data_IF_028429505682
#
_entry.id   IF_028429505682
#
_cell.length_a   1.000
_cell.length_b   1.000
_cell.length_c   1.000
_cell.angle_alpha   90.00
_cell.angle_beta   90.00
_cell.angle_gamma   90.00
#
_symmetry.space_group_name_H-M   'P 1'
#
loop_
_entity.id
_entity.type
_entity.pdbx_description
1 polymer ?
#
# COMPACT_ATOMS: atom_id res chain seq x y z
N UNK A 1 -0.91 -17.37 15.95
CA UNK A 1 -0.65 -18.57 15.28
C UNK A 1 -1.36 -18.66 14.23
N UNK A 2 -2.40 -18.07 14.10
CA UNK A 2 -2.73 -18.62 12.31
C UNK A 2 -1.57 -18.38 10.99
N UNK A 3 -0.18 -17.81 11.31
CA UNK A 3 0.44 -17.49 9.79
C UNK A 3 1.81 -18.30 10.34
N UNK A 4 1.67 -19.23 11.32
CA UNK A 4 2.80 -19.52 11.91
C UNK A 4 3.11 -20.89 10.70
N UNK A 5 4.27 -21.29 10.29
CA UNK A 5 4.60 -22.68 9.38
C UNK A 5 3.45 -22.15 8.10
N UNK A 6 3.34 -21.07 7.56
CA UNK A 6 2.61 -20.69 6.30
C UNK A 6 3.59 -20.35 5.46
N UNK A 7 3.24 -20.45 3.99
CA UNK A 7 3.34 -19.74 2.62
C UNK A 7 3.25 -18.97 2.08
N UNK A 8 3.41 -17.83 2.15
CA UNK A 8 3.66 -16.71 1.82
C UNK A 8 4.08 -16.27 0.06
N UNK A 9 3.23 -15.88 -0.83
CA UNK A 9 3.75 -16.08 -2.17
C UNK A 9 3.27 -14.21 -2.43
N UNK A 10 4.67 -13.33 -2.59
CA UNK A 10 4.13 -12.08 -2.91
C UNK A 10 4.16 -12.01 -4.61
N UNK A 11 2.88 -10.77 -5.12
CA UNK A 11 3.28 -10.74 -6.65
C UNK A 11 2.81 -9.22 -6.55
N UNK A 12 3.44 -9.23 -7.73
CA UNK A 12 3.56 -7.61 -8.17
C UNK A 12 2.48 -7.43 -9.24
N UNK A 13 1.37 -6.85 -9.14
CA UNK A 13 0.03 -7.02 -9.24
C UNK A 13 0.30 -6.50 -11.11
N UNK A 14 0.91 -5.62 -11.81
CA UNK A 14 0.74 -5.18 -12.72
C UNK A 14 1.61 -6.30 -13.53
N UNK A 15 2.75 -7.17 -12.88
CA UNK A 15 3.45 -8.06 -13.78
C UNK A 15 3.19 -9.45 -13.83
N UNK A 16 2.06 -9.53 -13.19
CA UNK A 16 2.10 -11.06 -12.61
C UNK A 16 0.98 -11.85 -13.90
N UNK A 17 0.05 -11.18 -13.88
CA UNK A 17 -1.17 -11.99 -14.91
C UNK A 17 -2.44 -10.50 -15.47
N UNK A 18 -2.61 -10.39 -16.35
CA UNK A 18 -4.03 -10.26 -17.32
C UNK A 18 -4.69 -10.72 -17.03
N UNK A 19 -6.11 -10.16 -16.73
CA UNK A 19 -7.05 -11.38 -16.89
C UNK A 19 -8.40 -10.15 -17.55
N UNK A 20 -8.31 -8.81 -17.99
CA UNK A 20 -8.96 -8.19 -18.57
C UNK A 20 -8.21 -7.31 -19.69
N UNK A 21 -8.59 -7.88 -21.12
CA UNK A 21 -7.76 -7.32 -21.82
C UNK A 21 -8.27 -6.15 -22.66
N UNK A 22 -7.54 -5.24 -23.04
CA UNK A 22 -8.23 -4.02 -23.56
C UNK A 22 -8.79 -2.98 -22.86
N UNK A 23 -7.81 -2.92 -21.77
CA UNK A 23 -8.69 -1.83 -20.40
C UNK A 23 -7.99 -0.23 -21.00
N UNK A 24 -9.82 0.62 -20.56
CA UNK A 24 -9.09 1.25 -20.51
C UNK A 24 -8.38 2.65 -19.84
N UNK A 25 -7.39 3.52 -20.35
CA UNK A 25 -6.30 4.06 -19.32
C UNK A 25 -6.61 5.13 -19.36
N UNK A 26 -7.39 5.23 -17.69
CA UNK A 26 -7.73 6.10 -16.69
C UNK A 26 -7.04 7.48 -17.00
N UNK A 27 -6.07 7.44 -16.92
CA UNK A 27 -4.75 8.69 -17.09
C UNK A 27 -3.84 8.59 -18.02
N UNK A 28 -4.08 9.72 -19.15
CA UNK A 28 -2.95 9.88 -19.96
C UNK A 28 -1.69 9.77 -19.94
N UNK A 29 -1.25 9.76 -19.06
CA UNK A 29 0.52 9.24 -18.23
C UNK A 29 0.39 7.98 -18.22
N UNK A 30 -0.19 7.28 -18.41
CA UNK A 30 -0.06 5.76 -17.99
C UNK A 30 0.42 5.05 -19.36
N UNK A 31 1.71 4.38 -19.86
CA UNK A 31 1.91 3.86 -21.02
C UNK A 31 1.79 2.24 -20.96
N UNK A 32 0.86 1.66 -21.44
CA UNK A 32 0.51 0.06 -21.59
C UNK A 32 1.26 -0.16 -22.74
N UNK A 33 1.88 -1.62 -22.32
CA UNK A 33 3.10 -2.52 -22.87
C UNK A 33 1.70 -3.32 -23.35
N UNK A 34 1.41 -3.67 -24.45
CA UNK A 34 1.15 -4.63 -25.53
C UNK A 34 1.87 -5.97 -25.66
N UNK A 35 3.16 -5.26 -26.02
CA UNK A 35 4.04 -6.59 -25.74
C UNK A 35 4.61 -6.85 -24.44
N UNK A 36 3.71 -8.46 -23.53
CA UNK A 36 4.35 -8.74 -22.47
C UNK A 36 5.46 -9.23 -22.60
N UNK A 37 6.55 -9.19 -23.67
CA UNK A 37 7.74 -9.39 -23.82
C UNK A 37 8.93 -8.10 -23.65
N UNK A 38 8.17 -7.20 -23.91
CA UNK A 38 9.31 -5.96 -24.09
C UNK A 38 9.88 -5.49 -22.55
N UNK A 39 10.76 -4.72 -22.69
CA UNK A 39 12.01 -4.80 -21.45
C UNK A 39 11.49 -3.55 -21.04
N UNK A 40 11.42 -3.67 -19.64
CA UNK A 40 10.60 -2.46 -19.25
C UNK A 40 11.15 -1.17 -18.70
N UNK A 41 10.82 -0.30 -18.43
CA UNK A 41 11.83 1.25 -18.28
C UNK A 41 12.00 0.81 -17.11
N UNK A 42 13.69 0.21 -17.28
CA UNK A 42 14.32 0.58 -16.50
C UNK A 42 15.76 1.53 -16.17
N UNK A 43 16.08 2.33 -17.02
CA UNK A 43 17.04 3.83 -17.63
C UNK A 43 16.00 5.22 -16.82
N UNK A 44 16.75 5.14 -16.42
CA UNK A 44 16.67 6.65 -15.89
C UNK A 44 16.39 7.35 -16.66
N UNK A 45 15.65 8.63 -16.43
CA UNK A 45 15.64 9.57 -17.70
C UNK A 45 16.31 10.50 -17.39
N UNK A 46 16.60 11.95 -18.65
CA UNK A 46 17.50 12.69 -18.62
C UNK A 46 18.27 13.70 -17.17
N UNK A 47 17.18 13.71 -16.25
CA UNK A 47 17.13 14.11 -15.19
C UNK A 47 17.73 12.97 -14.00
N UNK A 48 17.88 11.75 -14.37
CA UNK A 48 18.35 10.62 -13.37
C UNK A 48 16.63 10.15 -12.90
N UNK A 49 15.61 10.55 -13.14
CA UNK A 49 14.40 10.23 -12.53
C UNK A 49 14.04 8.76 -13.47
N UNK A 50 13.31 7.72 -12.59
CA UNK A 50 12.91 6.54 -12.82
C UNK A 50 10.95 6.97 -13.07
N UNK A 51 10.38 7.09 -14.01
CA UNK A 51 8.80 7.27 -14.50
C UNK A 51 8.08 5.96 -13.58
N UNK A 52 8.76 5.32 -14.11
CA UNK A 52 7.58 3.70 -13.31
C UNK A 52 6.24 3.99 -13.93
N UNK A 53 6.34 4.50 -15.39
CA UNK A 53 4.77 4.48 -16.11
C UNK A 53 4.59 3.68 -17.20
N UNK A 54 4.95 2.39 -17.75
CA UNK A 54 5.19 1.65 -18.13
C UNK A 54 4.11 0.85 -16.91
N UNK A 55 3.43 0.09 -17.82
CA UNK A 55 2.18 -1.22 -17.38
C UNK A 55 2.19 -2.24 -18.04
N UNK A 56 2.13 -3.36 -17.85
CA UNK A 56 2.07 -4.45 -18.36
C UNK A 56 0.79 -5.35 -18.27
N UNK A 57 -0.58 -4.32 -17.32
CA UNK A 57 -1.55 -4.71 -17.63
C UNK A 57 -2.00 -5.92 -16.60
N UNK A 58 -1.53 -6.62 -15.81
CA UNK A 58 -1.69 -7.27 -14.54
C UNK A 58 -2.66 -6.87 -13.67
N UNK A 59 -3.51 -8.29 -13.34
CA UNK A 59 -4.90 -7.39 -12.80
C UNK A 59 -4.88 -8.25 -11.78
N UNK A 60 -6.53 -7.89 -10.66
CA UNK A 60 -6.94 -8.90 -9.53
C UNK A 60 -7.21 -9.85 -10.27
N UNK A 61 -8.06 -9.59 -11.71
CA UNK A 61 -8.87 -10.54 -12.63
C UNK A 61 -7.65 -11.75 -12.80
N UNK A 62 -6.90 -11.55 -13.29
CA UNK A 62 -5.66 -12.65 -13.62
C UNK A 62 -4.79 -13.04 -12.34
N UNK A 63 -5.22 -12.15 -11.24
CA UNK A 63 -4.72 -13.27 -10.08
C UNK A 63 -5.44 -14.22 -9.58
N UNK A 64 -6.96 -13.94 -9.49
CA UNK A 64 -7.76 -14.77 -9.62
C UNK A 64 -8.22 -15.92 -10.90
N UNK A 65 -7.41 -15.72 -12.22
CA UNK A 65 -7.31 -16.77 -12.96
C UNK A 65 -6.56 -17.87 -12.41
N UNK A 66 -5.44 -17.55 -11.38
CA UNK A 66 -4.36 -18.15 -11.29
C UNK A 66 -4.48 -18.65 -9.94
N UNK A 67 -5.31 -18.98 -9.09
CA UNK A 67 -5.90 -19.74 -7.74
C UNK A 67 -5.53 -20.47 -7.92
N UNK A 68 -5.84 -21.60 -8.88
CA UNK A 68 -5.55 -23.26 -9.11
C UNK A 68 -4.27 -23.10 -8.96
N UNK A 69 -3.11 -22.92 -9.73
CA UNK A 69 -2.19 -22.67 -9.77
C UNK A 69 -0.96 -22.35 -8.11
N UNK A 70 -1.76 -21.46 -7.80
CA UNK A 70 -1.37 -20.77 -6.19
C UNK A 70 -1.74 -21.89 -5.53
N UNK A 71 -2.66 -22.55 -5.13
CA UNK A 71 -2.88 -23.44 -4.62
C UNK A 71 -1.97 -24.87 -4.95
N UNK A 72 -2.37 -25.00 -6.19
CA UNK A 72 -0.91 -26.62 -6.28
C UNK A 72 0.12 -26.06 -5.73
N UNK A 73 0.79 -25.10 -5.81
CA UNK A 73 2.07 -24.60 -5.30
C UNK A 73 1.96 -24.75 -3.52
N UNK A 74 1.11 -24.69 -2.75
CA UNK A 74 0.97 -24.43 -1.61
C UNK A 74 1.12 -23.73 -1.05
N UNK A 75 0.89 -22.67 -1.70
CA UNK A 75 0.35 -21.12 -1.28
C UNK A 75 -0.76 -20.83 -0.27
N UNK A 76 -0.52 -20.06 0.86
CA UNK A 76 -1.44 -20.09 1.97
C UNK A 76 -1.64 -18.59 2.22
N UNK A 77 -1.02 -17.57 1.69
CA UNK A 77 -1.34 -16.26 1.75
C UNK A 77 -0.34 -15.72 0.39
N UNK A 78 -1.09 -14.92 -0.30
CA UNK A 78 -0.96 -14.03 -1.48
C UNK A 78 -0.52 -12.46 -0.73
N UNK A 79 0.82 -12.15 -0.56
CA UNK A 79 1.08 -11.01 -0.38
C UNK A 79 1.30 -10.20 -1.66
N UNK A 80 0.44 -8.87 -1.83
CA UNK A 80 -0.06 -7.85 -2.98
C UNK A 80 0.65 -7.09 -2.53
N UNK A 81 1.74 -6.48 -3.50
CA UNK A 81 2.47 -5.05 -3.49
C UNK A 81 0.86 -4.12 -3.91
N UNK A 82 1.22 -2.87 -3.75
CA UNK A 82 0.20 -1.97 -3.22
C UNK A 82 -0.50 -2.13 -4.78
N UNK A 83 -1.76 -2.00 -4.12
CA UNK A 83 -3.25 -2.41 -4.84
C UNK A 83 -4.10 -0.96 -5.16
N UNK A 84 -3.65 0.17 -4.42
CA UNK A 84 -4.95 1.45 -4.10
C UNK A 84 -4.52 2.15 -5.26
N UNK A 85 -5.30 3.02 -5.48
CA UNK A 85 -5.50 3.87 -6.53
C UNK A 85 -4.03 4.99 -6.45
N UNK A 86 -3.43 4.57 -7.51
CA UNK A 86 -1.94 5.38 -7.05
C UNK A 86 -1.16 5.63 -8.79
N UNK A 87 -0.38 6.78 -9.05
CA UNK A 87 0.44 7.48 -10.56
C UNK A 87 1.51 6.76 -10.52
N UNK A 88 1.93 5.48 -10.30
CA UNK A 88 3.21 4.74 -10.71
C UNK A 88 2.82 3.63 -10.92
N UNK A 89 3.58 2.59 -11.88
CA UNK A 89 3.47 0.88 -11.44
C UNK A 89 3.82 0.36 -10.39
N UNK A 90 4.30 0.64 -9.17
CA UNK A 90 4.54 -0.17 -8.09
C UNK A 90 3.61 0.43 -6.80
N UNK A 91 2.51 1.45 -7.30
CA UNK A 91 1.75 2.10 -6.40
C UNK A 91 2.08 2.33 -5.19
N UNK A 92 3.54 2.81 -5.18
CA UNK A 92 3.73 3.13 -3.59
C UNK A 92 3.74 4.47 -3.06
N UNK A 93 3.12 5.32 -4.08
CA UNK A 93 2.64 6.53 -3.86
C UNK A 93 1.38 7.02 -3.82
N UNK A 94 0.40 5.94 -3.04
CA UNK A 94 -0.90 6.27 -2.67
C UNK A 94 -1.36 7.79 -3.16
N UNK A 95 -2.32 7.57 -4.13
CA UNK A 95 -3.49 8.57 -4.16
C UNK A 95 -4.65 8.13 -3.76
N UNK A 96 -4.94 7.52 -3.64
CA UNK A 96 -6.19 6.86 -2.80
C UNK A 96 -6.31 5.97 -1.95
N UNK A 97 -6.37 6.19 -0.52
CA UNK A 97 -7.00 4.84 -0.24
C UNK A 97 -8.24 3.77 0.38
N UNK A 98 -9.12 4.30 -0.34
CA UNK A 98 -10.22 3.72 -0.43
C UNK A 98 -10.70 3.00 -1.97
N UNK A 99 -9.79 3.10 -2.52
CA UNK A 99 -10.97 2.65 -4.22
C UNK A 99 -9.35 1.86 -4.54
N UNK A 100 -9.46 0.84 -5.33
CA UNK A 100 -8.63 -0.20 -6.06
C UNK A 100 -8.08 1.29 -7.24
N UNK A 101 -7.11 0.65 -7.65
CA UNK A 101 -6.42 1.43 -8.88
C UNK A 101 -7.01 0.73 -10.34
N UNK A 102 -7.35 1.93 -11.07
CA UNK A 102 -9.01 1.43 -11.86
C UNK A 102 -7.88 0.62 -12.93
N UNK A 103 -6.86 0.58 -12.85
CA UNK A 103 -6.37 -0.17 -13.72
C UNK A 103 -6.00 -2.18 -13.38
N UNK A 104 -6.10 -1.96 -11.98
CA UNK A 104 -6.28 -3.37 -11.59
C UNK A 104 -7.62 -3.75 -11.34
N UNK A 105 -8.70 -2.90 -11.24
CA UNK A 105 -9.81 -3.34 -11.25
C UNK A 105 -10.60 -2.43 -10.13
N UNK A 106 -11.59 -2.86 -9.22
CA UNK A 106 -12.59 -2.15 -8.62
C UNK A 106 -13.03 -2.69 -7.70
N UNK A 107 -13.11 -1.80 -6.25
CA UNK A 107 -13.63 -2.77 -5.08
C UNK A 107 -14.21 -3.62 -4.78
N UNK A 108 -14.82 -4.01 -6.02
CA UNK A 108 -16.06 -5.12 -5.88
C UNK A 108 -14.78 -6.23 -6.35
N UNK A 109 -14.69 -6.24 -7.50
CA UNK A 109 -13.36 -7.01 -7.56
C UNK A 109 -12.48 -7.30 -6.95
N UNK A 110 -11.66 -7.04 -6.13
CA UNK A 110 -10.94 -7.19 -4.85
C UNK A 110 -12.11 -8.03 -3.69
N UNK A 111 -13.29 -7.72 -3.73
CA UNK A 111 -14.12 -8.53 -2.52
C UNK A 111 -14.27 -9.88 -3.43
N UNK A 112 -14.24 -10.32 -4.44
CA UNK A 112 -14.74 -11.66 -5.61
C UNK A 112 -13.11 -12.39 -5.55
N UNK A 113 -11.88 -11.32 -5.66
CA UNK A 113 -10.70 -12.12 -5.39
C UNK A 113 -10.45 -12.86 -4.47
N UNK A 114 -10.74 -12.28 -2.81
CA UNK A 114 -11.16 -12.46 -1.43
C UNK A 114 -11.68 -13.63 -1.51
N UNK A 115 -13.44 -13.73 -1.96
CA UNK A 115 -14.05 -14.56 -1.43
C UNK A 115 -13.36 -16.33 -2.41
N UNK A 116 -13.31 -15.56 -4.00
CA UNK A 116 -12.44 -16.97 -4.70
C UNK A 116 -11.73 -17.41 -4.31
N UNK A 117 -10.65 -16.59 -3.88
CA UNK A 117 -9.38 -16.86 -2.87
C UNK A 117 -9.64 -18.42 -1.87
N UNK A 118 -10.56 -17.58 -0.66
CA UNK A 118 -10.92 -18.30 0.17
C UNK A 118 -11.47 -20.10 -0.06
N UNK A 119 -12.05 -20.02 -1.02
CA UNK A 119 -12.26 -21.71 -1.78
C UNK A 119 -10.73 -22.39 -2.27
N UNK A 120 -9.81 -22.07 -1.90
CA UNK A 120 -8.66 -22.63 -2.78
C UNK A 120 -7.47 -22.58 -1.19
N UNK A 121 -8.31 -21.95 0.25
CA UNK A 121 -8.03 -21.96 1.29
C UNK A 121 -6.55 -20.97 1.06
N UNK A 122 -6.52 -20.21 0.60
CA UNK A 122 -5.71 -18.95 0.33
C UNK A 122 -6.16 -17.38 0.63
N UNK A 123 -5.30 -16.86 1.69
CA UNK A 123 -5.72 -15.61 2.09
C UNK A 123 -4.84 -13.92 1.46
N UNK A 124 -5.49 -13.51 1.32
CA UNK A 124 -5.32 -11.79 0.73
C UNK A 124 -4.58 -10.87 1.59
N UNK A 125 -3.36 -10.89 1.70
CA UNK A 125 -3.22 -9.75 2.52
C UNK A 125 -2.28 -8.52 1.49
N UNK A 126 -2.94 -7.24 2.26
CA UNK A 126 -2.95 -6.03 1.20
C UNK A 126 -1.71 -5.38 2.25
N UNK A 127 -0.58 -4.28 1.54
CA UNK A 127 0.30 -3.65 1.44
C UNK A 127 -0.13 -2.24 2.11
N UNK A 128 -0.20 -2.05 3.51
CA UNK A 128 -0.43 -0.84 4.14
C UNK A 128 1.33 0.38 3.76
N UNK A 129 0.49 1.20 2.72
CA UNK A 129 1.61 2.46 2.92
C UNK A 129 1.46 3.25 3.55
N UNK A 130 1.54 3.32 4.71
CA UNK A 130 1.18 4.20 6.29
C UNK A 130 2.41 5.71 6.41
N UNK A 131 3.14 5.76 6.21
CA UNK A 131 4.78 6.83 5.99
C UNK A 131 4.21 7.94 5.31
N UNK A 132 3.64 7.57 4.26
CA UNK A 132 3.64 8.62 2.85
C UNK A 132 2.45 8.51 2.22
N UNK A 133 2.40 9.54 1.36
CA UNK A 133 0.96 9.22 0.16
C UNK A 133 2.27 9.95 -1.03
N UNK A 134 1.17 9.45 -2.32
CA UNK A 134 1.62 10.16 -3.48
C UNK A 134 1.76 12.04 -2.67
N UNK A 135 2.72 12.60 -4.04
CA UNK A 135 2.46 14.07 -4.10
C UNK A 135 1.17 14.33 -4.88
N UNK A 136 0.54 13.21 -6.02
CA UNK A 136 -0.42 13.69 -6.62
C UNK A 136 -1.20 12.62 -6.04
N UNK A 137 -1.43 12.31 -4.74
CA UNK A 137 -2.64 11.97 -4.24
C UNK A 137 -3.62 12.96 -4.12
N UNK A 138 -4.79 12.54 -3.64
CA UNK A 138 -5.69 13.66 -3.38
C UNK A 138 -5.61 13.91 -2.28
N UNK A 139 -5.17 13.80 -1.50
CA UNK A 139 -4.98 14.11 0.13
C UNK A 139 -4.01 15.26 -0.07
N UNK A 140 -2.53 15.33 -0.96
CA UNK A 140 -2.12 16.03 -0.86
C UNK A 140 -2.12 16.95 -2.39
N UNK A 141 -2.22 16.53 -3.52
CA UNK A 141 -2.52 16.91 -4.57
C UNK A 141 -1.87 18.32 -4.99
N UNK A 142 -0.28 17.84 -5.01
CA UNK A 142 0.94 19.12 -5.50
C UNK A 142 0.67 18.80 -6.80
N UNK A 143 0.16 17.89 -7.79
CA UNK A 143 -0.02 17.61 -9.22
C UNK A 143 -1.09 18.62 -9.40
N UNK A 144 -2.28 19.20 -9.14
CA UNK A 144 -3.72 19.13 -9.17
C UNK A 144 -4.24 18.07 -9.71
N UNK A 145 -4.00 16.62 -10.12
CA UNK A 145 -5.26 15.66 -10.58
C UNK A 145 -6.47 15.25 -9.98
N UNK A 146 -6.49 15.72 -8.89
CA UNK A 146 -8.03 16.23 -7.55
C UNK A 146 -8.74 17.41 -7.86
N UNK A 147 -8.54 18.20 -8.61
CA UNK A 147 -8.86 19.85 -8.41
C UNK A 147 -7.88 20.62 -7.52
N UNK A 148 -8.58 21.44 -7.05
CA UNK A 148 -8.63 23.06 -6.35
C UNK A 148 -8.15 22.47 -4.41
N UNK A 149 -8.42 20.93 -4.34
CA UNK A 149 -8.48 20.73 -2.68
C UNK A 149 -7.14 19.98 -2.57
N UNK A 150 -6.99 19.75 -1.21
CA UNK A 150 -5.45 19.36 -1.36
C UNK A 150 -4.29 19.72 -0.25
N UNK A 151 -3.88 19.18 0.99
CA UNK A 151 -2.73 19.76 1.67
C UNK A 151 -1.90 20.65 0.44
N UNK A 152 -1.68 20.59 0.05
CA UNK A 152 -0.27 21.35 -1.04
C UNK A 152 -0.93 22.81 -1.53
N UNK A 153 -1.93 22.67 -2.31
CA UNK A 153 -2.21 23.59 -2.75
C UNK A 153 -3.86 24.77 -1.95
N UNK A 154 -4.51 23.82 -0.92
CA UNK A 154 -5.05 24.41 0.06
C UNK A 154 -4.67 24.67 1.14
N UNK A 155 -3.87 25.51 1.76
CA UNK A 155 -3.67 25.99 3.40
C UNK A 155 -4.80 26.13 4.19
N UNK A 156 -6.01 25.93 3.82
CA UNK A 156 -7.29 25.43 4.85
C UNK A 156 -7.63 23.58 4.69
N UNK A 157 -7.05 22.93 3.85
CA UNK A 157 -7.23 21.76 3.40
C UNK A 157 -7.54 20.80 4.69
N UNK A 158 -8.53 19.60 4.91
CA UNK A 158 -8.32 19.36 6.39
C UNK A 158 -7.57 17.83 6.49
N UNK A 159 -6.84 18.06 5.14
CA UNK A 159 -5.21 16.84 5.18
C UNK A 159 -4.12 18.14 5.47
N UNK A 160 -4.57 19.34 5.56
CA UNK A 160 -3.21 19.86 5.37
C UNK A 160 -2.06 19.86 7.09
N UNK A 161 -2.65 19.12 8.26
CA UNK A 161 -2.19 19.25 9.49
C UNK A 161 -1.47 17.60 9.23
N UNK A 162 -1.95 16.52 8.28
CA UNK A 162 -1.16 15.38 7.92
C UNK A 162 0.33 15.47 7.60
N UNK A 163 1.01 16.66 7.36
CA UNK A 163 1.99 16.98 6.68
C UNK A 163 2.55 18.31 7.04
N UNK A 164 4.45 18.12 7.27
CA UNK A 164 4.79 18.62 7.50
C UNK A 164 5.71 19.69 6.47
N UNK A 165 4.44 21.10 6.71
CA UNK A 165 5.23 22.28 6.04
C UNK A 165 6.41 22.95 6.40
N UNK A 166 7.43 23.63 5.55
CA UNK A 166 8.38 24.35 6.32
C UNK A 166 9.53 24.58 5.63
N UNK A 167 10.27 25.81 5.34
CA UNK A 167 11.28 26.22 4.56
C UNK A 167 12.90 25.13 4.93
N UNK A 168 12.53 24.47 5.92
CA UNK A 168 13.98 23.25 5.99
C UNK A 168 13.65 22.36 5.18
N UNK A 169 12.98 22.35 4.69
CA UNK A 169 12.81 20.91 3.61
C UNK A 169 13.36 21.44 2.25
N UNK A 170 13.93 20.45 1.85
CA UNK A 170 13.97 20.96 0.15
C UNK A 170 12.87 21.30 -0.39
N UNK A 171 12.04 20.56 -0.58
CA UNK A 171 10.90 20.71 -1.35
C UNK A 171 9.82 21.45 -0.71
N UNK A 172 10.15 21.96 0.10
CA UNK A 172 8.79 22.65 1.44
C UNK A 172 7.80 21.79 1.97
N UNK A 173 8.09 20.34 1.96
CA UNK A 173 7.25 19.85 3.14
C UNK A 173 8.56 18.78 3.39
N UNK A 174 8.29 17.58 4.15
CA UNK A 174 8.65 16.71 4.65
C UNK A 174 8.87 15.80 3.66
N UNK A 175 9.23 15.21 3.46
CA UNK A 175 9.30 13.50 2.25
C UNK A 175 10.65 12.53 2.66
N UNK A 176 9.63 11.38 2.12
CA UNK A 176 10.43 10.06 2.33
C UNK A 176 11.62 9.58 1.65
N UNK A 177 12.71 9.78 2.49
CA UNK A 177 14.52 10.04 2.20
C UNK A 177 14.16 11.29 1.04
N UNK A 178 13.74 12.21 1.12
CA UNK A 178 13.80 13.14 0.21
C UNK A 178 13.44 13.18 -1.31
N UNK A 179 12.47 12.19 -0.95
CA UNK A 179 12.38 11.93 -2.97
C UNK A 179 10.57 12.68 -2.49
N UNK A 180 10.29 13.97 -3.09
CA UNK A 180 9.58 14.80 -3.80
C UNK A 180 8.20 14.40 -4.25
N UNK A 181 8.47 13.05 -4.72
CA UNK A 181 6.79 12.76 -4.90
C UNK A 181 6.52 12.10 -3.77
N UNK A 182 7.15 12.02 -2.54
CA UNK A 182 6.65 10.91 -1.56
C UNK A 182 6.25 11.52 -0.24
N UNK A 183 5.73 12.86 -0.46
CA UNK A 183 5.26 13.33 0.97
C UNK A 183 4.84 12.71 2.50
N UNK A 184 5.76 12.71 3.60
CA UNK A 184 5.37 12.04 5.11
C UNK A 184 4.37 12.59 5.35
N UNK A 185 3.46 11.46 6.32
CA UNK A 185 2.66 12.02 7.13
C UNK A 185 3.07 12.03 8.30
N UNK A 186 2.50 12.58 9.00
CA UNK A 186 2.51 12.69 10.51
C UNK A 186 1.76 11.45 11.40
N UNK A 187 2.13 10.26 11.80
CA UNK A 187 1.31 9.52 11.98
C UNK A 187 1.01 9.82 13.42
N UNK A 188 1.41 10.85 13.95
CA UNK A 188 0.88 11.19 15.63
C UNK A 188 -0.62 12.30 15.49
N UNK A 189 -0.89 12.29 14.24
CA UNK A 189 -1.78 13.74 13.79
C UNK A 189 -3.20 12.70 13.63
N UNK A 190 -4.14 13.15 14.76
CA UNK A 190 -5.63 12.61 15.34
C UNK A 190 -6.41 12.31 14.39
N UNK A 191 -6.53 13.30 13.05
CA UNK A 191 -7.94 12.89 11.93
C UNK A 191 -7.06 11.96 11.21
N UNK A 192 -5.35 11.89 11.02
CA UNK A 192 -4.92 10.70 9.96
C UNK A 192 -5.20 9.47 10.48
N UNK A 193 -4.66 9.31 11.79
CA UNK A 193 -4.67 8.07 12.45
C UNK A 193 -5.75 7.67 12.96
N UNK A 194 -7.08 8.02 13.39
CA UNK A 194 -8.99 8.54 12.68
C UNK A 194 -9.17 7.66 11.41
N UNK A 195 -8.72 8.61 10.18
CA UNK A 195 -8.83 8.13 9.24
C UNK A 195 -8.37 6.62 8.61
N UNK A 196 -6.92 6.48 8.90
CA UNK A 196 -6.39 4.51 9.13
C UNK A 196 -7.18 3.80 10.30
N UNK A 197 -7.09 3.99 11.44
CA UNK A 197 -7.25 2.99 12.29
C UNK A 197 -8.61 3.28 12.72
N UNK A 198 -9.50 4.18 12.66
CA UNK A 198 -11.02 4.97 13.37
C UNK A 198 -11.84 3.44 12.62
N UNK A 199 -13.41 3.41 13.51
CA UNK A 199 -13.98 2.43 12.71
C UNK A 199 -14.50 3.35 11.23
N UNK A 200 -14.64 2.38 10.69
CA UNK A 200 -14.92 2.19 9.22
C UNK A 200 -13.90 3.05 8.30
N UNK A 201 -12.13 3.12 9.28
CA UNK A 201 -11.37 3.94 8.52
C UNK A 201 -10.84 2.98 7.53
N UNK A 202 -9.73 2.93 6.90
CA UNK A 202 -8.50 2.26 5.99
C UNK A 202 -9.02 0.73 5.93
N UNK A 203 -8.54 0.51 7.31
CA UNK A 203 -8.13 -0.70 8.13
C UNK A 203 -9.21 -1.39 7.91
N UNK A 204 -10.34 -0.88 8.51
CA UNK A 204 -11.66 -1.74 8.89
C UNK A 204 -12.20 -1.69 7.23
N UNK A 205 -12.03 -1.02 6.23
CA UNK A 205 -13.09 -1.33 5.25
C UNK A 205 -12.43 -2.85 4.38
N UNK A 206 -10.76 -2.28 4.12
CA UNK A 206 -10.18 -3.54 3.39
C UNK A 206 -10.47 -4.96 4.14
N UNK A 207 -10.37 -5.23 5.36
CA UNK A 207 -10.59 -6.57 6.16
C UNK A 207 -11.80 -6.74 6.26
N UNK A 208 -12.98 -5.98 6.04
CA UNK A 208 -14.47 -6.09 5.74
C UNK A 208 -14.59 -6.75 4.62
N UNK A 209 -14.16 -5.83 3.53
CA UNK A 209 -14.30 -6.83 2.05
C UNK A 209 -13.10 -7.56 1.96
N UNK A 210 -12.77 -8.63 2.92
CA UNK A 210 -12.22 -9.82 3.06
C UNK A 210 -10.48 -10.04 2.86
N UNK A 211 -9.98 -8.85 2.94
CA UNK A 211 -8.01 -9.06 3.42
C UNK A 211 -8.17 -10.05 4.43
N UNK A 212 -7.13 -10.60 4.62
CA UNK A 212 -6.57 -11.46 5.58
C UNK A 212 -5.48 -10.79 6.75
N UNK A 213 -5.00 -9.67 6.32
CA UNK A 213 -4.39 -8.81 6.92
C UNK A 213 -3.76 -7.78 6.75
N UNK A 214 -2.52 -7.12 6.60
CA UNK A 214 -1.94 -6.02 5.92
C UNK A 214 -0.48 -6.28 7.04
N UNK A 215 0.26 -6.36 5.52
CA UNK A 215 1.80 -5.76 5.57
C UNK A 215 2.48 -4.31 5.84
N UNK A 216 2.87 -3.49 6.45
CA UNK A 216 3.09 -2.21 7.00
C UNK A 216 4.57 -2.30 6.29
N UNK A 217 4.04 -1.07 5.03
CA UNK A 217 5.21 -1.00 4.29
C UNK A 217 6.08 0.07 5.69
N UNK A 218 7.54 -0.16 5.14
CA UNK A 218 8.53 0.55 6.02
C UNK A 218 8.35 0.48 7.65
N UNK A 219 7.96 -0.54 8.40
CA UNK A 219 7.34 -0.69 9.56
C UNK A 219 8.34 -0.25 11.15
N UNK A 220 9.44 -0.24 10.64
CA UNK A 220 10.78 0.48 11.52
C UNK A 220 11.09 2.07 11.05
N UNK A 221 10.10 2.20 10.39
CA UNK A 221 10.60 4.07 10.32
C UNK A 221 8.62 4.48 11.09
N UNK A 222 8.10 4.03 11.34
CA UNK A 222 6.73 4.36 11.97
C UNK A 222 6.70 3.92 13.38
N UNK A 223 6.11 4.88 14.11
CA UNK A 223 5.86 5.11 15.86
C UNK A 223 5.22 3.85 16.48
N UNK A 224 5.83 3.12 17.36
CA UNK A 224 5.43 1.96 18.28
C UNK A 224 3.85 2.26 18.37
N UNK A 225 3.62 3.41 19.03
CA UNK A 225 1.98 4.21 18.97
C UNK A 225 1.31 3.66 18.20
N UNK A 226 1.97 4.08 16.67
CA UNK A 226 0.81 4.22 15.72
C UNK A 226 1.00 2.48 15.05
N UNK A 227 1.83 1.50 15.42
CA UNK A 227 1.91 0.16 15.17
C UNK A 227 0.48 -0.23 15.73
N UNK A 228 1.06 0.15 17.28
CA UNK A 228 -0.31 -0.47 18.50
C UNK A 228 -1.64 -0.15 18.08
N UNK A 229 -1.63 1.08 17.34
CA UNK A 229 -3.16 1.94 16.82
C UNK A 229 -3.52 0.73 15.43
N UNK A 230 -2.62 0.42 14.53
CA UNK A 230 -3.01 -0.17 13.53
C UNK A 230 -3.60 -1.42 13.89
N UNK A 231 -3.17 -2.14 14.83
CA UNK A 231 -2.76 -3.44 15.22
C UNK A 231 -4.15 -3.43 16.30
N UNK A 232 -4.70 -2.09 17.18
CA UNK A 232 -6.10 -2.45 17.55
C UNK A 232 -7.38 -2.45 16.29
N UNK A 233 -6.92 -1.72 15.63
CA UNK A 233 -7.63 -1.38 14.31
C UNK A 233 -7.97 -2.98 13.53
N UNK A 234 -7.18 -3.76 13.12
CA UNK A 234 -6.60 -4.88 12.64
C UNK A 234 -7.57 -6.38 13.36
N UNK A 235 -7.15 -5.99 15.28
CA UNK A 235 -8.16 -6.96 15.67
C UNK A 235 -9.53 -6.59 16.28
N UNK A 236 -9.69 -5.36 16.24
CA UNK A 236 -11.12 -5.38 16.14
C UNK A 236 -11.97 -6.03 15.29
N UNK A 237 -11.26 -6.09 14.04
CA UNK A 237 -12.48 -6.65 12.72
C UNK A 237 -12.69 -8.56 13.20
N UNK A 238 -11.12 -8.47 13.62
CA UNK A 238 -11.49 -10.38 13.84
C UNK A 238 -9.95 -10.58 14.36
N UNK A 239 -9.90 -11.93 15.52
CA UNK A 239 -8.62 -11.85 15.99
C UNK A 239 -7.99 -12.21 15.09
N UNK A 240 -8.37 -13.55 14.09
CA UNK A 240 -7.90 -14.16 13.53
C UNK A 240 -6.84 -13.00 12.08
N UNK A 241 -7.09 -12.32 11.76
CA UNK A 241 -6.64 -11.13 10.70
C UNK A 241 -5.67 -10.91 11.89
N UNK A 242 -3.96 -10.91 10.75
CA UNK A 242 -2.79 -10.61 11.42
C UNK A 242 -2.00 -9.34 10.65
N UNK A 243 -1.21 -8.36 11.61
CA UNK A 243 -0.05 -7.47 10.94
C UNK A 243 0.94 -7.40 10.84
N UNK A 244 1.73 -8.22 9.46
CA UNK A 244 2.92 -7.84 9.11
C UNK A 244 4.07 -6.57 9.39
N UNK A 245 5.10 -6.61 9.48
CA UNK A 245 5.75 -5.46 8.77
C UNK A 245 7.01 -6.04 8.56
N UNK A 246 7.48 -5.20 7.71
CA UNK A 246 8.64 -4.54 7.16
C UNK A 246 9.66 -3.94 8.08
N UNK A 247 10.49 -4.61 8.69
CA UNK A 247 11.73 -4.39 9.02
C UNK A 247 13.07 -4.71 9.03
N UNK A 248 13.88 -3.44 8.36
CA UNK A 248 15.15 -4.14 8.09
C UNK A 248 16.11 -4.21 9.61
N UNK A 249 17.09 -5.20 8.74
CA UNK A 249 17.59 -5.73 10.13
C UNK A 249 16.99 -6.56 10.72
N UNK A 250 17.85 -7.00 11.68
CA UNK A 250 17.27 -7.75 13.04
C UNK A 250 16.07 -6.75 14.25
N UNK A 251 14.51 -7.30 13.64
CA UNK A 251 13.60 -6.66 14.58
C UNK A 251 13.88 -6.84 15.95
N UNK A 252 14.20 -7.94 16.58
CA UNK A 252 13.91 -8.39 17.81
C UNK A 252 15.08 -7.44 18.48
N UNK A 253 16.15 -6.81 18.01
CA UNK A 253 17.22 -5.55 18.57
C UNK A 253 17.11 -4.48 18.45
N UNK A 254 16.31 -4.13 17.28
CA UNK A 254 16.33 -2.96 16.19
C UNK A 254 16.18 -1.38 17.10
N UNK A 255 16.82 -1.11 17.15
CA UNK A 255 17.07 0.72 17.71
C UNK A 255 16.15 1.90 16.94
N UNK A 256 15.25 2.60 17.27
CA UNK A 256 14.61 3.44 16.77
C UNK A 256 14.21 4.42 17.18
N UNK A 257 13.50 5.40 16.55
CA UNK A 257 13.02 6.94 17.68
C UNK A 257 13.63 6.68 19.12
N UNK A 258 15.32 6.43 19.22
CA UNK A 258 15.59 6.79 20.48
C UNK A 258 15.31 5.77 21.46
N UNK A 259 14.88 4.35 21.17
CA UNK A 259 14.60 3.29 22.29
C UNK A 259 14.97 1.70 21.49
N UNK A 260 14.72 0.66 22.02
CA UNK A 260 14.58 -0.04 21.43
C UNK A 260 13.24 -0.80 21.08
N UNK A 261 13.05 -1.12 19.87
CA UNK A 261 11.73 -1.35 19.52
C UNK A 261 11.12 -2.64 19.92
N UNK A 262 10.03 -2.53 20.05
CA UNK A 262 9.36 -3.24 20.81
C UNK A 262 8.33 -4.27 19.56
N UNK A 263 8.67 -4.25 18.17
CA UNK A 263 7.37 -5.11 17.56
C UNK A 263 6.89 -6.40 17.92
N UNK A 264 7.61 -7.41 18.30
CA UNK A 264 7.38 -8.40 18.55
C UNK A 264 6.91 -9.03 19.42
N UNK A 265 6.44 -7.95 20.81
CA UNK A 265 6.15 -8.04 22.42
C UNK A 265 4.50 -8.35 22.34
N UNK A 266 3.46 -8.68 21.53
CA UNK A 266 2.69 -8.98 21.43
C UNK A 266 1.53 -7.70 21.40
N UNK A 267 1.97 -6.30 21.14
CA UNK A 267 1.64 -5.42 20.95
C UNK A 267 1.30 -4.72 19.98
N UNK A 268 2.37 -4.94 18.96
CA UNK A 268 2.67 -4.45 17.84
C UNK A 268 2.29 -5.32 16.45
N UNK A 269 3.45 -5.73 15.76
CA UNK A 269 3.12 -6.77 14.74
C UNK A 269 3.39 -8.41 15.41
N UNK A 270 2.74 -9.01 14.24
CA UNK A 270 2.16 -10.53 14.65
C UNK A 270 3.55 -11.32 13.94
N UNK A 271 4.10 -10.70 12.73
CA UNK A 271 5.53 -11.41 12.35
C UNK A 271 6.23 -10.16 11.63
N UNK A 272 7.32 -10.23 10.87
CA UNK A 272 8.06 -9.40 9.97
C UNK A 272 8.43 -10.21 8.78
N UNK A 273 9.00 -9.73 7.81
CA UNK A 273 9.46 -9.60 6.76
C UNK A 273 10.87 -8.58 6.61
#
# INVERSE_FOLDING_TARGET
>A
ESIKGKVFYQIFPDRFCEGVENKPMPFADRIYQADKHAEPFWQPNEVGGHLNEDYFGGDLKGIQMKLPYLHKMGVDYLYLNPIFEAHSNHRYNTADYLNVDPLLGTNEDFETLCAEARKYGIGIVLDGVFSHTGSDSRYFNREGRYGEGGAYRDPNSPYRCWYDFGPQYKDGYRSWWGFETLPEVNEETPSYVEFITGPGGVIDTWLRRGAAGFRLDVADELPDEFIEKVRAAVKRVSPEKFLLGEVWEDATTKFGFNKRRTYLLGKGLDSVM
#
